data_IF_663628974686
#
_entry.id   IF_663628974686
#
_cell.length_a   1.000
_cell.length_b   1.000
_cell.length_c   1.000
_cell.angle_alpha   90.00
_cell.angle_beta   90.00
_cell.angle_gamma   90.00
#
_symmetry.space_group_name_H-M   'P 1'
#
loop_
_entity.id
_entity.type
_entity.pdbx_description
1 polymer ?
#
# COMPACT_ATOMS: atom_id res chain seq x y z
N UNK A 1 -13.52 1.87 4.95
CA UNK A 1 -12.11 1.85 4.26
C UNK A 1 -10.80 2.49 5.06
N UNK A 2 -9.96 1.75 4.99
CA UNK A 2 -8.71 1.98 5.96
C UNK A 2 -7.48 2.81 4.75
N UNK A 3 -7.51 3.79 5.24
CA UNK A 3 -5.71 4.66 3.95
C UNK A 3 -4.60 4.32 5.08
N UNK A 4 -3.70 3.89 4.65
CA UNK A 4 -2.60 4.09 5.51
C UNK A 4 -1.48 5.15 5.15
N UNK A 5 -1.34 6.08 6.09
CA UNK A 5 -0.29 6.80 5.06
C UNK A 5 1.24 7.43 6.60
N UNK A 6 1.81 8.15 6.11
CA UNK A 6 2.97 8.63 7.20
C UNK A 6 3.19 10.28 7.26
N UNK A 7 3.64 10.55 8.05
CA UNK A 7 3.88 12.26 8.14
C UNK A 7 4.60 12.88 6.94
N UNK A 8 5.27 12.44 6.31
CA UNK A 8 6.65 12.81 5.05
C UNK A 8 5.56 12.07 3.45
N UNK A 9 3.97 12.17 4.16
CA UNK A 9 3.42 11.80 2.70
C UNK A 9 2.52 13.15 2.59
N UNK A 10 2.90 13.70 3.16
CA UNK A 10 2.27 15.40 3.22
C UNK A 10 2.26 16.01 2.39
N UNK A 11 3.14 16.15 1.51
CA UNK A 11 3.45 16.60 -0.20
C UNK A 11 1.75 16.30 -0.95
N UNK A 12 1.68 14.98 -0.57
CA UNK A 12 1.06 14.74 -1.90
C UNK A 12 -0.62 13.81 -1.26
N UNK A 13 -0.85 13.98 0.14
CA UNK A 13 -1.76 13.29 1.12
C UNK A 13 -3.31 14.16 1.02
N UNK A 14 -3.31 15.48 0.53
CA UNK A 14 -4.24 16.34 0.65
C UNK A 14 -5.07 16.14 -0.65
N UNK A 15 -4.10 16.08 -2.00
CA UNK A 15 -4.78 15.85 -3.42
C UNK A 15 -5.36 14.27 -3.62
N UNK A 16 -4.51 13.60 -2.71
CA UNK A 16 -5.01 11.97 -2.86
C UNK A 16 -5.75 11.56 -2.38
N UNK A 17 -5.89 12.22 -0.89
CA UNK A 17 -7.44 12.47 -0.01
C UNK A 17 -8.99 12.34 -0.63
N UNK A 18 -8.81 13.73 -1.23
CA UNK A 18 -9.85 14.65 -1.83
C UNK A 18 -10.27 13.49 -3.08
N UNK A 19 -9.32 12.70 -3.86
CA UNK A 19 -9.38 11.68 -4.97
C UNK A 19 -10.00 10.20 -4.15
N UNK A 20 -9.81 9.90 -3.43
CA UNK A 20 -10.29 8.93 -2.57
C UNK A 20 -11.80 8.81 -2.44
N UNK A 21 -11.74 10.30 -1.56
CA UNK A 21 -13.23 10.52 -1.39
C UNK A 21 -14.13 10.57 -2.32
N UNK A 22 -13.78 10.96 -3.42
CA UNK A 22 -14.55 11.11 -4.80
C UNK A 22 -14.64 9.67 -4.70
N UNK A 23 -13.43 8.87 -5.26
CA UNK A 23 -14.17 7.54 -5.68
C UNK A 23 -14.76 6.15 -4.61
N UNK A 24 -14.80 6.59 -3.61
CA UNK A 24 -14.74 5.70 -2.53
C UNK A 24 -15.37 5.93 -1.32
N UNK A 25 -15.62 7.67 -1.24
CA UNK A 25 -16.34 7.87 0.08
C UNK A 25 -17.94 7.81 0.24
N UNK A 26 -18.68 7.38 -0.72
CA UNK A 26 -20.23 7.03 -1.04
C UNK A 26 -20.70 5.72 -1.19
N UNK A 27 -19.05 4.78 -1.56
CA UNK A 27 -19.73 3.61 -1.36
C UNK A 27 -19.04 2.82 0.08
N UNK A 28 -18.61 3.51 0.78
CA UNK A 28 -18.29 2.86 2.59
C UNK A 28 -18.62 3.65 3.65
N UNK A 29 -19.00 2.85 4.81
CA UNK A 29 -19.61 3.52 5.97
C UNK A 29 -18.90 4.31 6.66
N UNK A 30 -17.75 4.30 6.56
CA UNK A 30 -16.58 4.74 7.46
C UNK A 30 -15.36 4.66 6.47
N UNK A 31 -14.23 6.03 6.69
CA UNK A 31 -12.55 6.06 6.23
C UNK A 31 -11.95 6.49 7.95
N UNK A 32 -11.34 5.61 7.50
CA UNK A 32 -9.90 5.67 8.56
C UNK A 32 -8.88 6.09 8.14
N UNK A 33 -8.22 7.03 8.45
CA UNK A 33 -6.34 7.48 8.07
C UNK A 33 -5.97 6.84 9.22
N UNK A 34 -4.84 6.05 8.77
CA UNK A 34 -4.20 5.34 10.04
C UNK A 34 -2.66 6.35 9.58
N UNK A 35 -2.22 6.52 10.92
CA UNK A 35 -1.29 7.49 10.41
C UNK A 35 -0.28 6.71 11.31
N UNK A 36 1.15 6.41 10.77
CA UNK A 36 2.42 5.75 11.24
C UNK A 36 3.10 7.18 11.91
N UNK A 37 3.18 7.65 13.18
CA UNK A 37 3.70 8.77 13.73
C UNK A 37 4.76 8.03 14.62
N UNK A 38 5.84 6.79 13.85
CA UNK A 38 7.26 6.63 14.55
C UNK A 38 7.76 7.24 13.27
N UNK A 39 8.88 7.80 14.11
CA UNK A 39 10.15 8.64 13.43
C UNK A 39 10.62 7.92 12.57
N UNK A 40 11.59 7.85 12.01
CA UNK A 40 12.31 7.03 10.91
C UNK A 40 13.37 6.12 11.25
N UNK A 41 13.67 4.97 12.06
CA UNK A 41 14.11 4.40 12.93
C UNK A 41 15.27 3.18 11.87
N UNK A 42 15.07 3.00 10.48
CA UNK A 42 15.93 2.09 9.65
C UNK A 42 16.83 3.02 9.38
N UNK A 43 18.17 2.15 9.06
CA UNK A 43 19.17 2.86 8.90
C UNK A 43 19.45 3.91 7.46
N UNK A 44 18.45 3.63 6.52
CA UNK A 44 18.16 4.37 5.15
C UNK A 44 17.38 5.61 5.22
N UNK A 45 16.90 5.88 6.92
CA UNK A 45 16.72 7.32 7.28
C UNK A 45 17.43 7.97 7.90
N UNK A 46 18.13 7.15 8.75
CA UNK A 46 19.32 7.80 10.18
C UNK A 46 20.22 8.69 9.40
N UNK A 47 19.86 10.05 9.39
CA UNK A 47 20.75 10.86 9.18
C UNK A 47 20.57 11.82 7.65
N UNK A 48 19.12 11.36 7.28
CA UNK A 48 18.67 11.83 6.62
C UNK A 48 18.25 13.02 6.60
N UNK A 49 18.41 14.49 6.23
CA UNK A 49 17.70 15.77 6.47
C UNK A 49 16.20 15.26 6.45
N UNK A 50 15.45 14.67 5.77
CA UNK A 50 13.88 13.81 5.81
C UNK A 50 13.82 13.51 7.43
N UNK A 51 14.51 12.79 8.11
CA UNK A 51 14.83 13.13 9.45
C UNK A 51 14.40 13.90 10.56
N UNK A 52 14.94 15.22 9.94
CA UNK A 52 14.58 16.35 10.50
C UNK A 52 13.61 17.24 10.24
N UNK A 53 12.94 16.72 9.30
CA UNK A 53 11.31 17.40 8.86
C UNK A 53 10.33 16.91 9.05
N UNK A 54 10.87 15.39 9.54
CA UNK A 54 9.77 14.22 10.25
C UNK A 54 8.94 15.03 11.11
N UNK A 55 9.58 15.58 12.12
CA UNK A 55 8.64 16.51 13.44
C UNK A 55 7.65 17.28 12.59
N UNK A 56 8.49 18.04 11.78
CA UNK A 56 7.73 19.65 11.34
C UNK A 56 5.91 19.35 10.53
N UNK A 57 6.67 17.66 9.94
CA UNK A 57 5.63 17.28 8.75
C UNK A 57 4.66 16.57 9.75
N UNK A 58 4.89 15.88 11.03
CA UNK A 58 4.20 15.31 11.69
C UNK A 58 3.00 16.72 12.41
N UNK A 59 3.78 17.44 12.76
CA UNK A 59 2.58 18.54 13.16
C UNK A 59 1.85 19.30 12.48
N UNK A 60 2.87 19.41 11.23
CA UNK A 60 1.37 20.01 9.99
C UNK A 60 0.27 19.16 9.62
N UNK A 61 1.00 18.03 9.54
CA UNK A 61 -0.31 16.85 9.25
C UNK A 61 -1.35 16.39 10.31
N UNK A 62 -0.79 16.68 12.15
CA UNK A 62 -1.98 16.92 12.60
C UNK A 62 -3.00 18.04 13.08
N UNK A 63 -2.58 19.06 12.31
CA UNK A 63 -3.32 20.39 11.92
C UNK A 63 -3.94 20.57 11.20
N UNK A 64 -4.29 19.17 10.15
CA UNK A 64 -4.83 18.66 8.60
C UNK A 64 -6.12 17.59 9.34
N UNK A 65 -6.23 17.45 10.44
CA UNK A 65 -7.03 15.90 10.71
C UNK A 65 -8.24 16.94 11.10
N UNK A 66 -9.03 18.00 12.17
CA UNK A 66 -9.98 18.46 12.45
C UNK A 66 -10.17 19.51 10.93
N UNK A 67 -9.62 19.71 10.09
CA UNK A 67 -10.11 20.45 9.29
C UNK A 67 -10.55 19.16 8.05
N UNK A 68 -9.79 18.31 7.51
CA UNK A 68 -10.39 17.38 6.64
C UNK A 68 -11.52 16.14 7.51
N UNK A 69 -11.57 16.00 8.78
CA UNK A 69 -12.95 15.56 9.19
C UNK A 69 -14.22 16.62 9.26
N UNK A 70 -14.14 17.52 9.52
CA UNK A 70 -14.69 18.52 9.02
C UNK A 70 -15.29 18.56 7.61
N UNK A 71 -14.84 18.17 6.86
CA UNK A 71 -14.85 18.35 5.00
C UNK A 71 -15.53 17.03 4.71
N UNK A 72 -15.50 16.21 5.77
CA UNK A 72 -15.65 14.47 5.02
C UNK A 72 -16.90 13.83 6.66
N UNK A 73 -18.16 13.35 6.69
CA UNK A 73 -18.82 13.01 7.49
C UNK A 73 -18.57 12.23 8.46
N UNK A 74 -18.10 10.96 7.74
CA UNK A 74 -16.91 10.06 7.59
C UNK A 74 -16.24 9.56 8.13
N UNK A 75 -14.89 10.49 7.60
CA UNK A 75 -13.96 10.27 7.98
C UNK A 75 -13.20 10.52 9.11
N UNK A 76 -11.90 9.96 9.46
CA UNK A 76 -11.36 9.91 10.83
C UNK A 76 -9.79 9.43 10.93
N UNK A 77 -9.03 9.93 11.57
CA UNK A 77 -7.67 10.14 11.40
C UNK A 77 -7.36 9.20 13.12
N UNK A 78 -6.58 8.20 13.10
CA UNK A 78 -6.09 7.52 13.68
C UNK A 78 -4.61 7.44 13.75
N UNK A 79 -3.91 7.99 14.83
CA UNK A 79 -2.64 7.20 14.97
C UNK A 79 -2.31 5.68 15.58
N UNK A 80 -1.30 5.40 14.62
CA UNK A 80 -0.84 3.91 15.02
C UNK A 80 -0.01 3.94 16.15
N UNK A 81 -0.90 3.18 17.22
CA UNK A 81 -0.30 2.74 18.79
C UNK A 81 0.48 1.39 18.53
N UNK A 82 1.38 1.94 19.29
CA UNK A 82 3.13 0.94 19.31
C UNK A 82 3.06 0.73 20.88
N UNK A 83 1.53 0.99 21.84
CA UNK A 83 1.90 0.49 23.12
C UNK A 83 1.86 -1.29 23.25
N UNK A 84 2.74 -1.51 23.96
CA UNK A 84 2.59 -3.13 23.71
C UNK A 84 1.64 -3.69 24.37
N UNK A 85 0.76 -3.14 25.01
CA UNK A 85 -1.04 -3.92 24.75
C UNK A 85 -1.97 -3.85 23.54
N UNK A 86 -1.69 -2.88 22.62
CA UNK A 86 -1.94 -2.66 21.32
C UNK A 86 -1.10 -3.41 20.49
N UNK A 87 -0.09 -3.72 20.73
CA UNK A 87 1.07 -4.50 19.55
C UNK A 87 0.51 -5.84 20.10
N UNK A 88 -0.04 -6.63 21.33
CA UNK A 88 -0.41 -7.69 21.53
C UNK A 88 -1.45 -7.82 21.15
N UNK A 89 -2.70 -7.01 21.02
CA UNK A 89 -4.39 -7.45 20.45
C UNK A 89 -3.96 -7.70 19.08
N UNK A 90 -2.95 -6.51 18.42
CA UNK A 90 -3.26 -7.06 16.73
C UNK A 90 -1.90 -8.41 16.64
N UNK A 91 -1.35 -8.61 17.05
CA UNK A 91 -0.31 -9.63 17.36
C UNK A 91 -1.11 -11.06 17.37
N UNK A 92 -1.95 -10.68 18.78
CA UNK A 92 -2.72 -12.27 19.12
C UNK A 92 -3.92 -12.43 17.89
N UNK A 93 -4.32 -11.45 17.22
CA UNK A 93 -5.37 -11.14 16.11
C UNK A 93 -4.95 -12.18 14.80
N UNK A 94 -3.53 -10.97 13.78
CA UNK A 94 -3.00 -12.05 12.96
C UNK A 94 -2.28 -12.98 13.08
N UNK A 95 -1.71 -13.48 14.56
CA UNK A 95 -0.22 -14.67 14.43
C UNK A 95 -0.54 -15.17 15.57
N UNK A 96 -1.45 -15.28 16.54
CA UNK A 96 -1.88 -16.02 17.46
C UNK A 96 -0.97 -15.71 18.69
N UNK A 97 0.51 -16.27 19.21
CA UNK A 97 1.30 -15.92 20.00
C UNK A 97 2.83 -15.13 19.47
N UNK A 98 2.50 -14.65 18.37
CA UNK A 98 3.69 -14.29 18.23
C UNK A 98 4.00 -12.51 18.24
N UNK A 99 4.89 -12.19 18.25
CA UNK A 99 4.94 -10.80 18.39
C UNK A 99 5.56 -10.34 17.43
N UNK A 100 4.24 -9.22 16.84
CA UNK A 100 5.03 -8.58 15.26
C UNK A 100 5.56 -7.44 15.53
N UNK A 101 6.17 -7.97 14.34
CA UNK A 101 7.42 -6.84 13.65
C UNK A 101 7.01 -5.61 13.80
N UNK A 102 7.69 -4.24 13.76
CA UNK A 102 7.26 -3.53 13.68
C UNK A 102 7.13 -2.81 11.95
N UNK A 103 8.48 -3.62 11.53
CA UNK A 103 8.98 -3.37 10.38
C UNK A 103 9.47 -4.80 9.72
N UNK A 104 9.54 -4.64 8.25
CA UNK A 104 9.82 -5.76 7.62
C UNK A 104 11.69 -5.76 7.18
N UNK A 105 11.58 -6.99 6.70
CA UNK A 105 13.45 -6.91 6.79
C UNK A 105 14.19 -6.11 6.17
N UNK A 106 13.57 -4.97 4.88
CA UNK A 106 13.92 -4.23 4.08
C UNK A 106 13.64 -2.56 4.35
N UNK A 107 12.86 -2.73 5.84
CA UNK A 107 12.64 -1.22 6.68
C UNK A 107 11.58 -1.03 6.04
N UNK A 108 10.83 -1.63 5.52
CA UNK A 108 8.84 -1.50 4.63
C UNK A 108 7.99 -1.37 6.26
N UNK A 109 7.22 -0.58 6.09
CA UNK A 109 5.74 -0.54 7.09
C UNK A 109 5.53 -2.33 7.46
N UNK A 110 5.19 -2.32 8.63
CA UNK A 110 4.71 -4.39 8.94
C UNK A 110 2.95 -4.01 9.63
N UNK A 111 3.95 -3.41 11.05
CA UNK A 111 2.56 -3.41 12.27
C UNK A 111 1.79 -2.32 11.74
N UNK A 112 2.09 -1.19 11.32
CA UNK A 112 1.24 -0.37 10.59
C UNK A 112 0.25 -0.76 10.23
N UNK A 113 -0.02 -1.84 9.21
CA UNK A 113 -0.66 -1.90 8.23
C UNK A 113 -1.73 -2.91 9.02
N UNK A 114 -1.24 -3.63 9.63
CA UNK A 114 -2.20 -4.51 10.37
C UNK A 114 -2.97 -3.84 11.46
N UNK A 115 -2.51 -3.02 12.09
CA UNK A 115 -3.14 -2.32 12.88
C UNK A 115 -4.31 -1.34 12.13
N UNK A 116 -4.09 -0.59 11.09
CA UNK A 116 -5.23 -0.01 10.56
C UNK A 116 -6.47 -1.01 9.84
N UNK A 117 -5.88 -1.84 9.72
CA UNK A 117 -6.75 -2.78 9.11
C UNK A 117 -7.87 -3.73 10.56
N UNK A 118 -7.42 -3.98 11.39
CA UNK A 118 -7.77 -4.40 12.33
C UNK A 118 -8.66 -2.74 13.38
N UNK A 119 -8.43 -1.68 13.00
CA UNK A 119 -8.89 -0.49 13.76
C UNK A 119 -10.06 -0.26 12.48
N UNK A 120 -10.00 -0.37 11.51
CA UNK A 120 -11.21 -0.23 10.60
C UNK A 120 -12.58 -1.09 11.17
N UNK A 121 -12.06 -2.46 12.09
CA UNK A 121 -13.48 -3.12 12.67
C UNK A 121 -14.70 -3.15 12.02
N UNK A 122 -14.41 -3.98 10.56
CA UNK A 122 -15.44 -4.44 9.68
C UNK A 122 -15.27 -5.66 8.99
N UNK A 123 -16.17 -6.32 8.81
CA UNK A 123 -16.25 -7.88 8.07
C UNK A 123 -15.58 -7.48 6.90
N UNK A 124 -15.69 -6.51 6.20
CA UNK A 124 -14.97 -6.22 4.87
C UNK A 124 -14.21 -4.67 5.26
N UNK A 125 -12.87 -5.09 4.79
CA UNK A 125 -11.90 -3.47 4.71
C UNK A 125 -11.32 -3.75 3.75
N UNK A 126 -11.77 -2.52 3.27
CA UNK A 126 -11.05 -1.84 1.99
C UNK A 126 -9.55 -1.00 2.28
N UNK A 127 -8.82 -1.40 2.08
CA UNK A 127 -7.56 -0.84 2.38
C UNK A 127 -6.47 -0.57 1.31
N UNK A 128 -5.42 0.61 1.69
CA UNK A 128 -5.24 1.40 0.59
C UNK A 128 -3.71 2.36 1.21
N UNK A 129 -3.04 2.67 0.12
CA UNK A 129 -1.88 3.11 0.53
C UNK A 129 -1.89 4.95 0.30
N UNK A 130 -1.81 5.90 0.77
CA UNK A 130 -2.10 7.54 0.36
C UNK A 130 -1.57 7.72 -0.69
N UNK A 131 -0.58 6.72 -1.43
CA UNK A 131 -0.26 7.44 -2.64
C UNK A 131 -1.07 7.14 -4.05
N UNK A 132 -2.06 5.99 -3.84
CA UNK A 132 -2.72 5.58 -4.86
C UNK A 132 -3.57 6.14 -5.55
N UNK A 133 -3.78 6.11 -6.90
CA UNK A 133 -4.74 6.66 -7.94
C UNK A 133 -5.66 5.96 -8.82
N UNK A 134 -6.97 6.18 -8.90
CA UNK A 134 -7.92 5.58 -9.21
C UNK A 134 -8.93 6.54 -10.70
N UNK A 135 -8.59 5.49 -11.63
CA UNK A 135 -9.53 5.64 -12.86
C UNK A 135 -10.54 4.86 -12.76
N UNK A 136 -11.62 5.31 -14.18
CA UNK A 136 -12.99 4.85 -14.35
C UNK A 136 -13.86 5.31 -13.08
N UNK A 137 -13.38 5.55 -11.73
CA UNK A 137 -13.93 6.02 -11.12
C UNK A 137 -16.05 5.20 -10.32
N UNK A 138 -15.85 3.97 -10.92
CA UNK A 138 -16.97 3.18 -10.06
C UNK A 138 -17.45 3.71 -9.41
N UNK A 139 -18.84 3.96 -8.92
CA UNK A 139 -19.72 3.88 -7.75
C UNK A 139 -20.20 3.02 -7.06
N UNK A 140 -20.17 1.41 -7.51
CA UNK A 140 -20.60 0.63 -7.21
C UNK A 140 -19.43 -0.47 -6.89
N UNK A 141 -18.03 -0.57 -6.82
CA UNK A 141 -17.20 -1.82 -7.33
C UNK A 141 -16.90 -2.09 -6.19
N UNK A 142 -16.82 -1.34 -4.77
CA UNK A 142 -17.35 -1.83 -3.17
C UNK A 142 -18.17 -2.79 -2.90
N UNK A 143 -19.24 -2.49 -3.55
CA UNK A 143 -20.60 -3.49 -3.52
C UNK A 143 -20.39 -4.75 -4.02
N UNK A 144 -20.04 -4.29 -5.45
CA UNK A 144 -19.93 -5.67 -6.03
C UNK A 144 -18.78 -6.46 -5.90
N UNK A 145 -17.51 -5.90 -5.07
CA UNK A 145 -16.01 -6.68 -4.36
C UNK A 145 -16.67 -7.24 -3.56
N UNK A 146 -17.71 -6.75 -2.93
CA UNK A 146 -18.40 -7.69 -1.71
C UNK A 146 -18.81 -8.96 -1.96
N UNK A 147 -20.12 -8.93 -2.86
CA UNK A 147 -20.79 -9.78 -3.87
C UNK A 147 -20.55 -11.04 -4.28
N UNK A 148 -18.72 -10.54 -4.87
CA UNK A 148 -17.55 -11.53 -5.51
C UNK A 148 -16.84 -12.19 -4.36
N UNK A 149 -16.62 -11.27 -3.50
CA UNK A 149 -16.11 -12.31 -2.01
C UNK A 149 -17.17 -13.19 -1.53
N UNK A 150 -18.36 -12.88 -1.51
CA UNK A 150 -19.40 -13.79 -0.88
C UNK A 150 -20.16 -15.28 -1.34
N UNK A 151 -19.71 -14.76 -2.95
CA UNK A 151 -19.96 -15.79 -4.09
C UNK A 151 -18.87 -16.82 -4.57
N UNK A 152 -17.81 -16.05 -4.18
CA UNK A 152 -16.31 -16.64 -4.39
C UNK A 152 -15.53 -17.18 -3.26
N UNK A 153 -15.79 -18.50 -2.90
CA UNK A 153 -15.13 -19.03 -1.43
C UNK A 153 -13.65 -19.28 -1.41
N UNK A 154 -13.20 -19.60 -2.78
CA UNK A 154 -11.94 -19.45 -3.04
C UNK A 154 -11.19 -18.06 -3.27
N UNK A 155 -11.71 -17.30 -3.00
CA UNK A 155 -11.08 -15.71 -2.77
C UNK A 155 -11.00 -15.07 -1.56
N UNK A 156 -10.29 -14.55 -1.23
CA UNK A 156 -9.61 -13.48 0.32
C UNK A 156 -9.62 -12.28 0.09
N UNK A 157 -9.17 -11.86 -1.12
CA UNK A 157 -9.05 -10.44 -1.90
C UNK A 157 -9.52 -10.20 -2.65
N UNK A 158 -10.13 -8.81 -2.86
CA UNK A 158 -10.62 -8.62 -4.33
C UNK A 158 -10.06 -7.09 -4.52
N UNK A 159 -9.82 -6.78 -5.48
CA UNK A 159 -8.48 -5.72 -5.68
C UNK A 159 -9.12 -4.84 -7.66
N UNK A 160 -9.37 -3.39 -7.49
CA UNK A 160 -9.33 -2.87 -8.84
C UNK A 160 -8.04 -3.27 -9.64
N UNK A 161 -8.80 -2.85 -11.46
CA UNK A 161 -7.80 -3.63 -12.28
C UNK A 161 -6.39 -3.05 -11.79
N UNK A 162 -5.67 -3.81 -12.13
CA UNK A 162 -4.11 -3.37 -12.14
C UNK A 162 -3.52 -2.49 -13.40
N UNK A 163 -3.99 -0.92 -13.47
CA UNK A 163 -3.67 -0.73 -15.09
C UNK A 163 -4.99 -0.48 -15.72
N UNK A 164 -4.97 0.78 -16.47
CA UNK A 164 -6.35 0.91 -17.42
C UNK A 164 -6.36 0.20 -18.19
N UNK A 165 -7.84 -0.48 -18.55
CA UNK A 165 -8.28 -1.38 -19.42
C UNK A 165 -7.19 -1.41 -20.70
N UNK A 166 -6.81 -2.93 -21.23
CA UNK A 166 -6.53 -2.60 -22.28
C UNK A 166 -6.41 -3.78 -23.41
N UNK A 167 -6.96 -3.68 -24.65
CA UNK A 167 -7.60 -4.95 -25.37
C UNK A 167 -6.44 -6.59 -25.48
N UNK A 168 -5.44 -6.40 -25.18
CA UNK A 168 -4.37 -7.32 -25.19
C UNK A 168 -3.69 -7.85 -23.42
N UNK A 169 -5.06 -7.24 -22.57
CA UNK A 169 -4.52 -7.67 -21.08
C UNK A 169 -3.59 -6.84 -20.62
N UNK A 170 -2.73 -7.77 -18.87
CA UNK A 170 -2.21 -6.42 -18.35
C UNK A 170 -0.48 -6.32 -19.86
N UNK A 171 0.32 -5.11 -19.34
CA UNK A 171 1.26 -5.05 -19.56
C UNK A 171 2.33 -4.64 -18.25
N UNK A 172 3.49 -5.11 -18.24
CA UNK A 172 4.68 -4.64 -17.50
C UNK A 172 4.62 -5.65 -16.23
N UNK A 173 5.68 -5.45 -15.50
CA UNK A 173 5.72 -5.83 -14.53
C UNK A 173 4.86 -5.44 -13.16
N UNK A 174 4.00 -6.62 -13.02
CA UNK A 174 2.94 -5.46 -11.29
C UNK A 174 3.86 -5.79 -10.55
N UNK A 175 4.55 -5.19 -9.78
CA UNK A 175 5.10 -4.82 -8.97
C UNK A 175 6.45 -6.20 -8.46
N UNK A 176 7.03 -6.15 -9.39
CA UNK A 176 8.49 -7.08 -8.89
C UNK A 176 8.43 -8.32 -9.28
N UNK A 177 7.26 -8.89 -9.64
CA UNK A 177 7.33 -10.27 -9.81
C UNK A 177 6.15 -10.58 -11.40
N UNK A 178 7.31 -11.24 -11.33
CA UNK A 178 6.67 -12.78 -12.13
C UNK A 178 5.40 -13.27 -11.88
N UNK A 179 4.79 -12.69 -11.55
CA UNK A 179 3.52 -13.35 -10.64
C UNK A 179 2.51 -13.92 -11.82
N UNK A 180 2.15 -15.19 -11.62
CA UNK A 180 1.60 -15.97 -12.63
C UNK A 180 -0.03 -15.56 -12.41
N UNK A 181 -0.67 -14.89 -13.24
CA UNK A 181 -2.24 -15.04 -12.60
C UNK A 181 -2.91 -16.13 -13.80
N UNK A 182 -4.42 -16.13 -13.58
CA UNK A 182 -5.04 -16.84 -14.31
C UNK A 182 -6.51 -15.66 -14.71
N UNK A 183 -6.58 -16.02 -16.30
CA UNK A 183 -7.59 -15.03 -17.07
C UNK A 183 -8.65 -15.65 -16.20
N UNK A 184 -9.58 -14.99 -15.80
CA UNK A 184 -11.27 -15.02 -15.43
C UNK A 184 -11.91 -13.90 -15.86
N UNK A 185 -13.48 -13.90 -15.23
CA UNK A 185 -14.43 -13.13 -15.77
C UNK A 185 -15.21 -12.94 -14.63
N UNK A 186 -15.55 -11.74 -14.49
CA UNK A 186 -16.54 -11.23 -13.82
C UNK A 186 -17.26 -10.67 -14.22
N UNK A 187 -18.76 -10.79 -14.19
CA UNK A 187 -20.13 -10.06 -14.56
C UNK A 187 -19.91 -9.83 -16.46
N UNK A 188 -19.03 -11.29 -16.88
CA UNK A 188 -18.97 -10.63 -18.51
C UNK A 188 -17.71 -10.02 -19.28
N UNK A 189 -16.75 -9.50 -17.93
CA UNK A 189 -15.44 -8.84 -18.22
C UNK A 189 -14.19 -9.77 -18.09
N UNK A 190 -13.34 -8.86 -18.63
CA UNK A 190 -12.27 -9.80 -17.79
C UNK A 190 -11.50 -9.12 -16.80
N UNK A 191 -11.41 -10.54 -16.07
CA UNK A 191 -10.59 -10.37 -14.87
C UNK A 191 -9.40 -10.60 -14.47
N UNK A 192 -8.54 -11.18 -13.59
CA UNK A 192 -7.17 -11.38 -13.33
C UNK A 192 -7.59 -11.96 -11.76
N UNK A 193 -7.17 -13.29 -11.80
CA UNK A 193 -7.03 -14.12 -10.75
C UNK A 193 -5.50 -14.09 -10.46
N UNK A 194 -5.24 -13.51 -9.01
CA UNK A 194 -3.86 -13.63 -8.53
C UNK A 194 -3.40 -14.51 -7.42
N UNK A 195 -2.28 -15.04 -7.10
CA UNK A 195 -2.28 -15.63 -6.11
C UNK A 195 -1.10 -15.08 -5.17
N UNK A 196 -1.70 -13.77 -5.28
CA UNK A 196 -0.43 -12.42 -4.44
C UNK A 196 -1.53 -11.80 -4.75
N UNK A 197 -1.56 -10.65 -3.58
CA UNK A 197 -1.89 -9.69 -3.05
C UNK A 197 -0.90 -8.34 -3.07
N UNK A 198 -0.91 -7.39 -3.32
CA UNK A 198 -0.50 -6.02 -3.57
C UNK A 198 -1.14 -5.51 -1.96
N UNK A 199 -0.06 -4.95 -1.06
CA UNK A 199 -0.66 -4.05 -0.22
C UNK A 199 -1.04 -2.81 -0.23
N UNK A 200 -0.90 -2.51 -1.76
CA UNK A 200 -1.33 -0.95 -1.99
C UNK A 200 -2.85 -0.73 -2.04
N UNK A 201 -3.58 -1.59 -2.27
CA UNK A 201 -5.16 -1.59 -2.57
C UNK A 201 -5.66 -3.47 -2.92
N UNK A 202 -6.79 -3.21 -1.66
CA UNK A 202 -7.10 -4.52 -1.49
C UNK A 202 -8.74 -4.06 -0.96
N UNK A 203 -9.58 -5.57 -0.83
CA UNK A 203 -10.86 -5.30 -0.07
C UNK A 203 -10.73 -7.04 0.39
N UNK A 204 -10.14 -6.79 1.51
CA UNK A 204 -10.28 -8.68 2.49
C UNK A 204 -11.39 -8.66 2.87
N UNK A 205 -11.97 -9.90 3.07
CA UNK A 205 -13.01 -10.49 3.94
C UNK A 205 -12.20 -11.13 5.65
N UNK A 206 -12.52 -10.41 6.38
CA UNK A 206 -11.67 -10.68 7.51
C UNK A 206 -12.73 -11.62 8.36
N UNK A 207 -14.27 -12.44 7.90
CA UNK A 207 -14.60 -13.28 8.73
C UNK A 207 -13.81 -14.54 7.81
N UNK A 208 -13.83 -14.22 6.67
CA UNK A 208 -13.28 -15.65 5.79
C UNK A 208 -11.52 -15.72 6.30
N UNK A 209 -10.65 -14.54 6.56
CA UNK A 209 -9.66 -14.22 6.77
C UNK A 209 -9.27 -15.82 8.37
N UNK A 210 -10.59 -15.19 9.04
CA UNK A 210 -10.41 -15.91 10.28
C UNK A 210 -10.70 -17.02 9.94
N UNK A 211 -12.09 -17.38 9.51
CA UNK A 211 -12.36 -18.95 9.07
C UNK A 211 -11.74 -19.85 8.40
N UNK A 212 -10.45 -19.45 7.53
CA UNK A 212 -9.99 -19.93 6.83
C UNK A 212 -8.88 -20.44 7.15
N UNK A 213 -7.61 -18.66 7.45
CA UNK A 213 -6.62 -18.79 7.82
C UNK A 213 -6.18 -18.89 9.12
N UNK A 214 -6.77 -17.94 10.00
CA UNK A 214 -6.98 -17.92 11.36
C UNK A 214 -5.51 -17.18 11.60
N UNK A 215 -4.57 -17.53 11.27
CA UNK A 215 -3.19 -16.62 11.44
C UNK A 215 -2.36 -16.69 10.23
N UNK A 216 -1.44 -15.69 10.09
CA UNK A 216 -0.33 -15.69 9.66
C UNK A 216 0.94 -15.80 10.21
N UNK A 217 2.02 -16.79 8.77
CA UNK A 217 3.35 -17.80 9.66
C UNK A 217 3.92 -16.38 9.17
N UNK A 218 4.86 -16.10 9.72
CA UNK A 218 6.18 -15.60 9.64
C UNK A 218 7.66 -16.05 9.40
N UNK A 219 7.12 -16.17 7.77
CA UNK A 219 8.31 -17.27 7.45
C UNK A 219 9.48 -16.70 7.42
N UNK A 220 10.73 -16.77 7.75
CA UNK A 220 11.45 -16.07 7.95
C UNK A 220 12.17 -15.99 6.74
N UNK A 221 13.19 -15.15 6.55
CA UNK A 221 13.19 -14.24 5.21
C UNK A 221 14.85 -15.07 5.38
N UNK A 222 14.85 -14.70 3.47
CA UNK A 222 16.19 -15.58 3.15
C UNK A 222 17.34 -15.08 3.85
N UNK A 223 18.29 -16.33 4.07
CA UNK A 223 19.85 -15.57 4.18
C UNK A 223 20.32 -14.51 3.55
N UNK A 224 20.30 -13.72 2.03
CA UNK A 224 20.78 -12.65 1.29
C UNK A 224 19.95 -11.40 1.89
N UNK A 225 18.55 -12.05 2.32
CA UNK A 225 17.74 -10.67 3.11
C UNK A 225 17.90 -10.20 4.71
N UNK A 226 18.01 -11.28 5.33
CA UNK A 226 19.25 -11.13 6.60
C UNK A 226 20.02 -10.55 7.08
N UNK A 227 20.95 -10.82 5.82
CA UNK A 227 22.27 -9.89 5.84
C UNK A 227 22.02 -8.44 5.34
N UNK A 228 21.22 -8.34 4.24
CA UNK A 228 20.83 -7.04 4.08
C UNK A 228 19.71 -6.20 4.66
N UNK A 229 19.42 -7.28 5.42
CA UNK A 229 18.44 -6.63 6.79
C UNK A 229 19.76 -5.95 7.84
N UNK A 230 20.09 -6.52 8.33
CA UNK A 230 21.55 -6.51 9.07
C UNK A 230 22.30 -5.43 9.13
N UNK A 231 23.16 -5.07 7.89
CA UNK A 231 23.88 -4.36 7.31
C UNK A 231 22.92 -2.61 7.62
N UNK A 232 21.43 -2.97 6.85
CA UNK A 232 21.33 -1.44 7.20
C UNK A 232 20.18 -1.33 8.45
N UNK A 233 20.68 -2.41 9.66
CA UNK A 233 20.00 -1.90 10.76
C UNK A 233 18.36 -2.15 10.65
N UNK A 234 17.92 -2.96 10.10
CA UNK A 234 16.34 -3.11 9.44
C UNK A 234 16.36 -4.72 10.63
N UNK A 235 14.85 -4.61 10.98
CA UNK A 235 14.50 -6.04 11.54
C UNK A 235 14.73 -7.26 10.68
N UNK A 236 15.32 -8.31 11.20
CA UNK A 236 15.26 -9.68 10.28
C UNK A 236 14.01 -10.95 10.20
N UNK A 237 13.15 -10.06 11.46
CA UNK A 237 12.28 -11.22 11.69
C UNK A 237 11.18 -11.27 10.51
N UNK A 238 11.00 -11.03 9.52
CA UNK A 238 9.49 -10.82 9.07
C UNK A 238 10.11 -10.59 7.19
N UNK A 239 9.17 -11.37 6.64
CA UNK A 239 9.17 -10.56 4.86
C UNK A 239 8.29 -9.59 4.84
N UNK A 240 8.18 -8.90 4.00
CA UNK A 240 7.08 -7.66 3.64
C UNK A 240 5.86 -8.28 4.35
N UNK A 241 5.04 -7.45 4.37
CA UNK A 241 3.29 -7.55 4.73
C UNK A 241 2.69 -8.30 3.31
N UNK A 242 2.85 -7.53 2.21
CA UNK A 242 2.70 -8.30 1.15
C UNK A 242 3.42 -9.77 0.99
N UNK A 243 4.28 -9.87 1.04
CA UNK A 243 4.91 -11.59 1.17
C UNK A 243 4.62 -12.20 1.66
N UNK A 244 4.16 -12.03 2.93
CA UNK A 244 3.08 -12.93 4.28
C UNK A 244 1.91 -12.88 3.73
N UNK A 245 1.24 -11.86 3.67
CA UNK A 245 -0.50 -12.17 2.79
C UNK A 245 -0.44 -12.84 1.47
N UNK A 246 0.55 -12.84 0.34
CA UNK A 246 0.78 -13.68 -0.81
C UNK A 246 0.93 -15.48 -0.30
N UNK A 247 2.41 -15.78 0.35
CA UNK A 247 2.09 -16.82 0.86
C UNK A 247 1.40 -17.00 1.66
N UNK A 248 0.79 -16.90 2.45
CA UNK A 248 -0.66 -17.13 3.16
C UNK A 248 -1.77 -17.51 2.19
N UNK A 249 -1.94 -16.88 0.69
CA UNK A 249 -2.79 -17.19 0.33
C UNK A 249 -2.63 -18.54 -0.65
N UNK A 250 -1.06 -19.04 -0.95
CA UNK A 250 -0.83 -19.94 -1.94
C UNK A 250 -1.28 -21.43 -0.97
N UNK A 251 -0.62 -20.83 0.64
CA UNK A 251 -0.93 -22.43 1.34
C UNK A 251 -2.21 -22.23 1.77
N UNK A 252 -3.05 -21.10 1.67
CA UNK A 252 -4.37 -21.96 1.60
C UNK A 252 -5.17 -22.26 0.53
N UNK A 253 -4.49 -21.74 -0.50
CA UNK A 253 -5.50 -21.59 -1.80
C UNK A 253 -6.42 -20.82 -1.79
N UNK A 254 -6.39 -19.80 -1.61
CA UNK A 254 -7.11 -18.81 -1.74
C UNK A 254 -6.53 -18.00 -2.59
N UNK A 255 -6.91 -17.10 -3.23
CA UNK A 255 -6.80 -15.98 -4.24
C UNK A 255 -7.11 -14.42 -4.05
N UNK A 256 -6.65 -13.40 -4.97
CA UNK A 256 -7.30 -12.25 -4.77
C UNK A 256 -7.74 -11.51 -6.57
N UNK A 257 -8.87 -11.46 -6.38
CA UNK A 257 -9.42 -11.02 -7.55
C UNK A 257 -9.40 -9.51 -8.40
N UNK A 258 -8.39 -9.47 -9.55
CA UNK A 258 -8.55 -8.12 -9.71
C UNK A 258 -9.48 -7.81 -10.80
N UNK A 259 -10.52 -7.20 -10.72
CA UNK A 259 -11.76 -6.50 -11.75
C UNK A 259 -12.07 -5.30 -11.83
N UNK A 260 -12.76 -4.88 -12.64
CA UNK A 260 -12.87 -3.55 -13.12
C UNK A 260 -14.41 -3.12 -12.77
N UNK A 261 -15.30 -4.55 -12.14
CA UNK A 261 -17.06 -4.36 -12.08
C UNK A 261 -17.32 -3.34 -13.32
N UNK A 262 -18.93 -2.89 -12.59
CA UNK A 262 -19.84 -2.15 -13.58
C UNK A 262 -19.11 -0.79 -14.10
N UNK A 263 -20.03 -0.14 -15.27
CA UNK A 263 -19.88 0.75 -15.69
C UNK A 263 -18.57 1.31 -16.76
N UNK A 264 -18.28 2.60 -16.15
CA UNK A 264 -16.57 2.55 -16.65
C UNK A 264 -15.37 2.11 -16.02
N UNK A 265 -16.29 1.27 -15.17
CA UNK A 265 -14.99 0.20 -14.03
C UNK A 265 -14.52 0.90 -13.15
N UNK A 266 -13.28 0.39 -12.34
CA UNK A 266 -12.44 0.92 -11.36
C UNK A 266 -10.45 0.26 -11.88
N UNK A 267 -9.94 1.30 -12.12
CA UNK A 267 -8.57 0.85 -11.93
C UNK A 267 -7.72 1.88 -11.36
N UNK A 268 -6.38 0.72 -10.78
CA UNK A 268 -5.59 1.67 -9.58
C UNK A 268 -4.20 1.94 -11.01
N UNK A 269 -3.78 2.84 -10.15
CA UNK A 269 -1.94 3.45 -10.36
C UNK A 269 -1.30 3.51 -9.42
N UNK A 270 -0.32 3.37 -9.67
CA UNK A 270 1.00 3.51 -8.47
C UNK A 270 2.00 4.44 -9.04
N UNK A 271 2.47 5.52 -8.47
CA UNK A 271 3.42 6.52 -8.93
C UNK A 271 4.45 5.40 -8.41
N UNK A 272 5.75 5.38 -9.41
CA UNK A 272 6.93 4.68 -9.00
C UNK A 272 7.59 5.46 -8.01
N UNK A 273 7.92 6.94 -8.09
CA UNK A 273 8.68 7.84 -7.57
C UNK A 273 8.02 9.50 -7.05
N UNK A 274 8.59 9.53 -6.29
CA UNK A 274 7.79 10.75 -5.06
C UNK A 274 8.87 11.57 -5.44
N UNK A 275 8.31 12.77 -5.79
CA UNK A 275 9.67 14.07 -5.55
C UNK A 275 8.43 15.11 -5.96
N UNK A 276 9.22 16.54 -5.93
CA UNK A 276 8.61 17.69 -5.97
C UNK A 276 7.82 17.73 -7.19
N UNK A 277 8.57 17.77 -8.63
CA UNK A 277 7.84 18.27 -9.38
C UNK A 277 6.82 17.20 -9.63
N UNK A 278 6.86 16.09 -8.88
CA UNK A 278 5.36 15.00 -9.01
C UNK A 278 4.89 15.70 -8.70
N UNK A 279 4.65 15.80 -7.64
CA UNK A 279 3.57 16.50 -5.98
C UNK A 279 2.88 17.97 -6.82
N UNK A 280 3.81 18.69 -7.57
CA UNK A 280 3.08 19.92 -8.36
C UNK A 280 2.43 19.34 -9.69
N UNK A 281 2.72 18.11 -10.28
CA UNK A 281 1.49 17.69 -11.18
C UNK A 281 0.66 17.14 -10.75
N UNK A 282 0.62 16.78 -9.42
CA UNK A 282 -0.32 15.78 -9.11
C UNK A 282 -2.08 16.21 -9.36
N UNK A 283 -2.42 17.24 -8.94
CA UNK A 283 -3.38 17.35 -9.26
C UNK A 283 -4.28 17.29 -10.35
N UNK A 284 -3.28 17.91 -11.87
CA UNK A 284 -3.62 18.04 -13.31
C UNK A 284 -3.60 15.81 -13.44
N UNK A 285 -2.64 15.43 -12.54
CA UNK A 285 -2.74 13.77 -13.21
C UNK A 285 -3.75 13.41 -12.47
N UNK A 286 -4.23 13.75 -11.79
CA UNK A 286 -5.63 13.13 -11.03
C UNK A 286 -6.57 13.62 -11.68
N UNK A 287 -6.69 14.92 -12.27
CA UNK A 287 -8.07 15.32 -12.70
C UNK A 287 -7.92 14.79 -14.29
N UNK A 288 -7.07 14.11 -15.14
CA UNK A 288 -6.38 13.16 -15.98
C UNK A 288 -7.39 12.09 -16.04
N UNK A 289 -6.53 11.42 -15.05
CA UNK A 289 -7.04 9.77 -14.47
C UNK A 289 -8.59 9.80 -14.17
N UNK A 290 -9.23 10.99 -13.70
CA UNK A 290 -10.70 10.86 -13.38
C UNK A 290 -11.75 10.99 -14.44
N UNK A 291 -10.96 11.74 -15.37
CA UNK A 291 -11.75 11.92 -16.48
C UNK A 291 -11.66 10.58 -17.67
N UNK A 292 -10.50 9.88 -17.85
CA UNK A 292 -10.86 8.83 -18.36
C UNK A 292 -9.39 9.29 -19.32
N UNK A 293 -8.59 10.16 -19.06
CA UNK A 293 -7.72 10.94 -20.23
C UNK A 293 -6.17 10.47 -20.27
N UNK A 294 -6.27 8.99 -20.42
CA UNK A 294 -5.26 8.21 -20.23
C UNK A 294 -4.44 7.73 -21.80
N UNK A 295 -3.50 8.24 -22.24
CA UNK A 295 -2.50 7.80 -23.47
C UNK A 295 -2.61 6.28 -23.34
N UNK A 296 -2.47 5.94 -24.48
CA UNK A 296 -2.81 4.11 -25.32
C UNK A 296 -1.40 4.04 -24.85
N UNK A 297 -0.32 4.81 -24.44
CA UNK A 297 1.12 3.99 -23.52
C UNK A 297 0.78 3.33 -22.30
N UNK A 298 0.14 4.43 -21.69
CA UNK A 298 -0.69 3.93 -20.03
C UNK A 298 -1.11 2.64 -20.16
N UNK A 299 -2.15 2.40 -20.89
CA UNK A 299 -3.05 1.38 -20.96
C UNK A 299 -2.82 -0.44 -20.85
N UNK A 300 -3.08 -0.85 -19.70
CA UNK A 300 -2.50 -1.79 -19.33
C UNK A 300 -1.48 -1.83 -18.36
N UNK A 301 -0.57 -1.02 -17.80
CA UNK A 301 0.57 -0.72 -17.05
C UNK A 301 -0.01 -0.14 -16.05
N UNK A 302 0.37 -0.89 -14.36
CA UNK A 302 -0.17 -0.75 -13.13
C UNK A 302 0.68 0.51 -12.58
N UNK A 303 2.13 0.49 -13.03
CA UNK A 303 2.55 1.61 -12.62
C UNK A 303 2.68 3.09 -13.81
N UNK A 304 2.29 4.25 -13.25
CA UNK A 304 2.70 5.47 -14.32
C UNK A 304 3.83 5.58 -14.79
N UNK A 305 3.92 5.17 -15.80
CA UNK A 305 4.74 5.36 -16.78
C UNK A 305 5.02 6.67 -17.64
N UNK A 306 6.01 7.00 -18.39
CA UNK A 306 6.19 8.56 -19.49
C UNK A 306 5.36 8.66 -19.98
N UNK A 307 4.36 8.03 -20.63
CA UNK A 307 3.45 8.19 -21.80
C UNK A 307 2.44 9.23 -20.97
N UNK A 308 2.32 8.92 -19.26
CA UNK A 308 1.06 9.91 -18.46
C UNK A 308 2.11 11.10 -17.69
N UNK A 309 3.32 10.86 -17.03
CA UNK A 309 4.04 11.34 -16.85
C UNK A 309 5.38 10.91 -16.58
N UNK A 310 6.24 11.93 -17.26
CA UNK A 310 7.33 11.80 -17.37
C UNK A 310 8.79 11.67 -16.21
N UNK A 311 8.84 10.31 -16.19
CA UNK A 311 10.08 10.28 -14.88
C UNK A 311 11.21 10.19 -15.49
N UNK A 312 11.76 10.03 -15.85
CA UNK A 312 13.39 10.79 -16.99
C UNK A 312 14.45 10.83 -16.01
N UNK A 313 14.09 12.66 -15.26
CA UNK A 313 14.89 12.98 -14.24
C UNK A 313 15.14 12.14 -13.06
N UNK A 314 14.21 11.18 -12.22
CA UNK A 314 14.34 10.15 -10.96
C UNK A 314 14.43 9.06 -11.65
N UNK A 315 14.78 8.50 -12.82
CA UNK A 315 15.67 7.59 -13.51
C UNK A 315 16.94 7.59 -13.52
N UNK A 316 17.29 8.78 -14.04
CA UNK A 316 18.44 8.97 -13.68
C UNK A 316 19.07 9.25 -12.31
N UNK A 317 18.58 9.59 -11.20
CA UNK A 317 19.02 10.24 -9.98
C UNK A 317 18.42 8.39 -9.30
N UNK A 318 18.01 7.25 -9.81
CA UNK A 318 17.63 6.02 -9.02
C UNK A 318 18.69 5.15 -10.18
N UNK A 319 19.70 5.88 -11.00
CA UNK A 319 20.68 4.95 -11.66
C UNK A 319 20.89 3.72 -10.49
N UNK A 320 21.68 2.54 -10.86
CA UNK A 320 22.34 1.50 -10.63
C UNK A 320 23.52 2.10 -9.40
N UNK A 321 24.42 2.83 -10.05
CA UNK A 321 25.73 3.69 -9.46
C UNK A 321 25.26 4.13 -8.50
N UNK A 322 24.40 5.36 -8.46
CA UNK A 322 23.67 5.87 -7.70
C UNK A 322 23.12 5.39 -6.31
N UNK A 323 22.41 4.64 -6.43
CA UNK A 323 21.91 3.53 -5.74
C UNK A 323 22.94 2.83 -4.84
N UNK A 324 23.95 2.02 -5.03
CA UNK A 324 25.07 1.87 -4.55
C UNK A 324 26.06 2.65 -3.66
N UNK A 325 26.08 3.80 -3.83
CA UNK A 325 26.68 5.04 -3.35
C UNK A 325 25.92 5.37 -2.35
N UNK A 326 24.28 5.57 -2.64
CA UNK A 326 23.48 6.07 -1.41
C UNK A 326 23.15 5.13 -0.49
N UNK A 327 23.14 3.51 -0.86
CA UNK A 327 23.45 2.14 0.36
C UNK A 327 24.78 2.20 1.22
N UNK A 328 26.23 2.70 0.26
CA UNK A 328 27.28 2.39 0.91
C UNK A 328 26.95 4.02 1.95
N UNK A 329 26.52 4.81 1.72
CA UNK A 329 26.76 5.87 2.67
C UNK A 329 25.88 5.73 3.77
N UNK A 330 24.40 5.24 3.31
CA UNK A 330 23.17 5.05 4.32
C UNK A 330 24.03 3.34 5.36
N UNK A 331 24.53 2.91 5.18
CA UNK A 331 25.67 1.80 5.71
C UNK A 331 26.47 2.82 6.59
N UNK A 332 27.03 3.17 6.40
CA UNK A 332 28.48 4.05 6.79
C UNK A 332 27.38 5.26 7.89
N UNK A 333 26.91 5.73 7.55
CA UNK A 333 25.69 6.76 8.65
C UNK A 333 25.05 5.81 10.12
N UNK A 334 24.36 4.80 9.56
CA UNK A 334 23.82 4.00 10.53
C UNK A 334 25.15 3.36 11.52
N UNK A 335 26.04 2.94 11.26
CA UNK A 335 27.16 2.25 11.69
C UNK A 335 27.80 3.50 12.65
N UNK A 336 28.57 4.16 12.29
CA UNK A 336 28.32 5.45 12.97
C UNK A 336 28.42 6.10 14.05
N UNK A 337 26.72 6.03 13.60
CA UNK A 337 25.74 6.77 14.77
C UNK A 337 25.76 5.40 15.81
N UNK A 338 25.56 4.60 15.93
CA UNK A 338 25.73 3.10 16.58
C UNK A 338 26.65 3.17 17.11
N UNK A 339 28.20 3.39 16.89
CA UNK A 339 29.76 3.46 17.28
C UNK A 339 29.97 4.53 18.22
N UNK A 340 28.82 5.79 18.21
CA UNK A 340 29.16 6.91 18.87
C UNK A 340 27.71 6.74 20.39
N UNK A 341 27.23 5.93 19.93
CA UNK A 341 25.92 5.95 20.99
C UNK A 341 26.30 4.58 22.32
N UNK A 342 27.29 3.69 21.68
CA UNK A 342 27.92 2.33 22.57
C UNK A 342 28.84 3.20 23.52
#
# INVERSE_FOLDING_TARGET
MQINTYPLDLPHFEATLAHKMRAFGSQVDRTIVTVDVRPPQSGRYKGDPKANRYMQSLETFRALYPVLESQYDNLSFHEVDYSAAEKRVVSDYFLGSEEMPDKAWDGGPFYCYFQGILEADSDYVLHMDADMLYGGMSQTWVDEAIALLQERDDLLFASPLPGPPHPGGLKGKHDGADHAFDEDEVDGRVAYRFHFVSTRIFLMDMKRFKERVGTLDLDTPRLSYRLRGLLLGNPIKALSAEQVLSLTLQKHGLGNMCFAGAGDGLYSLHPPFHYPAFHAALPGLIDRVERGDIPDGQRGDYDINDSLFDFSEMRQNHARHKRVTRRLMDFVTYWSARLKAS
#
